data_IF_160050703391
#
_entry.id   IF_160050703391
#
_cell.length_a   1.000
_cell.length_b   1.000
_cell.length_c   1.000
_cell.angle_alpha   90.00
_cell.angle_beta   90.00
_cell.angle_gamma   90.00
#
_symmetry.space_group_name_H-M   'P 1'
#
loop_
_entity.id
_entity.type
_entity.pdbx_description
1 polymer ?
#
# COMPACT_ATOMS: atom_id res chain seq x y z
N UNK A 1 13.27 -16.56 21.84
CA UNK A 1 13.83 -16.79 21.36
C UNK A 1 13.83 -15.55 20.61
N UNK A 2 14.86 -14.49 21.39
CA UNK A 2 15.00 -13.20 20.96
C UNK A 2 15.95 -13.16 20.04
N UNK A 3 15.80 -12.90 18.62
CA UNK A 3 16.74 -12.13 17.94
C UNK A 3 16.31 -10.79 17.80
N UNK A 4 17.73 -10.05 17.64
CA UNK A 4 17.59 -8.57 17.71
C UNK A 4 17.91 -8.12 16.13
N UNK A 5 17.02 -7.77 15.44
CA UNK A 5 16.86 -7.44 13.75
C UNK A 5 17.99 -6.72 13.75
N UNK A 6 18.61 -6.52 12.77
CA UNK A 6 19.38 -5.39 12.19
C UNK A 6 19.36 -5.50 10.80
N UNK A 7 18.87 -3.97 9.95
CA UNK A 7 19.14 -3.53 9.28
C UNK A 7 20.24 -3.52 8.28
N UNK A 8 20.55 -4.48 7.88
CA UNK A 8 22.00 -4.78 7.17
C UNK A 8 22.28 -4.10 5.89
N UNK A 9 22.78 -3.30 5.24
CA UNK A 9 22.85 -3.55 3.31
C UNK A 9 23.77 -3.68 3.24
N UNK A 10 23.80 -4.82 2.40
CA UNK A 10 24.84 -6.03 2.18
C UNK A 10 25.12 -5.81 0.70
N UNK A 11 25.98 -5.33 0.08
CA UNK A 11 25.85 -5.57 -1.28
C UNK A 11 26.87 -7.12 -1.53
N UNK A 12 26.69 -7.27 -3.21
CA UNK A 12 27.08 -8.75 -3.52
C UNK A 12 28.71 -7.95 -4.18
N UNK A 13 29.41 -9.40 -4.50
CA UNK A 13 31.00 -9.13 -5.16
C UNK A 13 31.17 -8.36 -6.16
N UNK A 14 30.14 -7.55 -7.12
CA UNK A 14 29.93 -7.08 -7.84
C UNK A 14 29.54 -5.28 -7.40
N UNK A 15 29.64 -5.06 -5.94
CA UNK A 15 28.62 -4.11 -5.54
C UNK A 15 27.47 -3.72 -6.03
N UNK A 16 26.13 -4.79 -6.26
CA UNK A 16 24.97 -4.73 -6.39
C UNK A 16 24.40 -5.10 -5.07
N UNK A 17 23.28 -4.16 -4.92
CA UNK A 17 22.59 -4.46 -3.47
C UNK A 17 22.18 -6.03 -3.35
N UNK A 18 21.79 -6.52 -2.03
CA UNK A 18 21.60 -7.95 -1.85
C UNK A 18 19.77 -7.41 -1.84
N UNK A 19 19.16 -7.52 -2.53
CA UNK A 19 17.70 -7.56 -2.37
C UNK A 19 16.82 -8.29 -2.73
N UNK A 20 15.93 -9.08 -2.20
CA UNK A 20 14.70 -9.89 -2.86
C UNK A 20 13.69 -9.28 -3.81
N UNK A 21 14.51 -9.75 -4.67
CA UNK A 21 13.67 -9.51 -6.52
C UNK A 21 12.52 -10.09 -6.87
N UNK A 22 11.33 -9.61 -6.17
CA UNK A 22 10.28 -10.58 -6.69
C UNK A 22 9.51 -9.42 -7.32
N UNK A 23 8.75 -10.59 -8.81
CA UNK A 23 8.33 -9.46 -10.15
C UNK A 23 6.77 -9.40 -9.34
N UNK A 24 6.39 -7.96 -9.76
CA UNK A 24 5.18 -7.67 -9.27
C UNK A 24 4.00 -8.66 -10.13
N UNK A 25 2.91 -9.15 -9.80
CA UNK A 25 1.93 -9.51 -10.35
C UNK A 25 1.94 -8.52 -11.80
N UNK A 26 2.13 -9.36 -12.85
CA UNK A 26 1.72 -8.67 -14.05
C UNK A 26 0.37 -8.54 -14.40
N UNK A 27 -0.97 -7.98 -13.54
CA UNK A 27 -1.67 -7.97 -13.99
C UNK A 27 -2.86 -7.50 -12.89
N UNK A 28 -3.68 -6.21 -13.14
CA UNK A 28 -4.51 -5.30 -11.90
C UNK A 28 -5.16 -6.47 -11.06
N UNK A 29 -5.83 -7.37 -11.54
CA UNK A 29 -6.46 -8.31 -10.53
C UNK A 29 -5.56 -9.01 -10.13
N UNK A 30 -4.45 -10.20 -10.47
CA UNK A 30 -3.88 -10.40 -9.31
C UNK A 30 -2.90 -9.84 -8.48
N UNK A 31 -2.57 -8.36 -8.78
CA UNK A 31 -2.04 -7.19 -7.44
C UNK A 31 -3.34 -7.03 -6.64
N UNK A 32 -4.53 -6.68 -6.82
CA UNK A 32 -5.70 -7.12 -6.46
C UNK A 32 -5.86 -8.17 -5.18
N UNK A 33 -5.70 -8.83 -5.62
CA UNK A 33 -6.25 -10.42 -5.22
C UNK A 33 -5.35 -10.82 -4.05
N UNK A 34 -3.90 -10.29 -4.23
CA UNK A 34 -2.46 -10.23 -3.63
C UNK A 34 -2.61 -9.55 -2.28
N UNK A 35 -3.44 -8.14 -2.44
CA UNK A 35 -3.40 -7.13 -1.63
C UNK A 35 -4.10 -7.55 -0.78
N UNK A 36 -5.80 -8.10 -1.64
CA UNK A 36 -6.72 -8.47 -0.30
C UNK A 36 -6.36 -9.53 0.43
N UNK A 37 -5.84 -10.16 0.18
CA UNK A 37 -5.25 -11.23 1.04
C UNK A 37 -4.50 -10.74 2.35
N UNK A 38 -4.15 -9.77 1.88
CA UNK A 38 -2.79 -9.28 2.86
C UNK A 38 -3.75 -8.57 4.42
N UNK A 39 -4.35 -7.57 3.24
CA UNK A 39 -5.49 -6.72 4.28
C UNK A 39 -6.70 -7.97 4.74
N UNK A 40 -6.81 -9.11 4.07
CA UNK A 40 -7.69 -10.19 4.99
C UNK A 40 -7.03 -10.54 5.90
N UNK A 41 -5.68 -11.11 6.13
CA UNK A 41 -5.00 -11.98 7.03
C UNK A 41 -4.45 -11.28 8.06
N UNK A 42 -4.02 -10.02 8.00
CA UNK A 42 -3.30 -9.31 8.66
C UNK A 42 -3.97 -8.22 9.71
N UNK A 43 -4.61 -7.75 8.59
CA UNK A 43 -5.42 -6.33 9.59
C UNK A 43 -6.77 -6.91 10.11
N UNK A 44 -7.35 -7.57 9.13
CA UNK A 44 -8.87 -8.25 9.79
C UNK A 44 -8.81 -10.16 10.65
N UNK A 45 -8.59 -10.69 10.10
CA UNK A 45 -8.56 -12.18 10.98
C UNK A 45 -6.92 -11.70 11.96
N UNK A 46 -6.30 -11.43 11.81
CA UNK A 46 -5.09 -11.46 12.34
C UNK A 46 -5.35 -10.01 13.62
N UNK A 47 -6.46 -9.35 13.39
CA UNK A 47 -6.87 -8.21 14.78
C UNK A 47 -7.79 -9.59 15.81
N UNK A 48 -8.95 -10.80 15.11
CA UNK A 48 -9.34 -11.49 16.00
C UNK A 48 -8.74 -11.99 16.97
N UNK A 49 -7.57 -12.40 15.93
CA UNK A 49 -6.72 -13.97 17.17
C UNK A 49 -5.46 -13.37 17.85
N UNK A 50 -5.49 -11.93 17.83
CA UNK A 50 -4.13 -11.44 18.14
C UNK A 50 -4.84 -10.73 19.26
N UNK A 51 -5.73 -9.91 19.58
CA UNK A 51 -6.16 -8.78 20.34
C UNK A 51 -5.20 -7.56 20.76
N UNK A 52 -4.90 -7.00 21.90
CA UNK A 52 -4.03 -6.42 22.02
C UNK A 52 -2.99 -6.39 22.90
N UNK A 53 -1.98 -5.84 22.90
CA UNK A 53 -0.90 -6.29 24.05
C UNK A 53 -1.12 -5.86 25.46
N UNK A 54 0.03 -6.39 26.57
CA UNK A 54 0.04 -5.76 27.92
C UNK A 54 -0.03 -4.59 28.18
N UNK A 55 -0.54 -3.77 28.59
CA UNK A 55 -1.00 -2.01 28.57
C UNK A 55 0.63 -1.81 28.83
N UNK A 56 1.25 -1.83 29.33
CA UNK A 56 3.22 -1.34 29.52
C UNK A 56 3.60 -2.27 27.98
N UNK A 57 3.20 -2.67 27.35
CA UNK A 57 4.20 -3.08 25.98
C UNK A 57 3.81 -2.39 24.98
N UNK A 58 4.13 -1.04 25.33
CA UNK A 58 3.71 0.45 24.47
C UNK A 58 4.52 0.19 22.88
N UNK A 59 5.69 -0.97 22.68
CA UNK A 59 6.29 -1.17 20.99
C UNK A 59 5.07 -2.07 20.45
N UNK A 60 4.55 -3.43 21.18
CA UNK A 60 3.69 -4.17 20.64
C UNK A 60 2.23 -3.64 19.98
N UNK A 61 2.32 -2.34 20.98
CA UNK A 61 1.23 -1.51 20.96
C UNK A 61 0.83 -0.94 19.27
N UNK A 62 2.40 0.12 19.43
CA UNK A 62 2.74 0.29 17.87
C UNK A 62 2.61 -0.41 17.16
N UNK A 63 3.22 -1.63 17.22
CA UNK A 63 3.48 -2.52 15.94
C UNK A 63 1.72 -2.89 15.50
N UNK A 64 0.91 -3.76 16.36
CA UNK A 64 0.05 -3.84 15.96
C UNK A 64 -0.77 -2.51 15.79
N UNK A 65 -1.00 -1.51 16.11
CA UNK A 65 -1.95 -0.10 15.36
C UNK A 65 -1.12 0.02 13.97
N UNK A 66 -0.13 0.00 13.75
CA UNK A 66 0.60 0.26 12.28
C UNK A 66 0.15 -1.09 11.64
N UNK A 67 -0.21 -1.92 11.54
CA UNK A 67 -0.75 -3.58 10.87
C UNK A 67 -2.51 -2.96 10.60
N UNK A 68 -2.93 -2.32 12.14
CA UNK A 68 -4.53 -2.05 11.96
C UNK A 68 -5.04 -1.25 11.15
N UNK A 69 -4.38 0.02 11.02
CA UNK A 69 -4.32 1.19 10.09
C UNK A 69 -4.69 1.28 9.10
N UNK A 70 -4.29 0.16 7.92
CA UNK A 70 -4.78 -0.26 6.79
C UNK A 70 -5.87 -0.07 6.37
N UNK A 71 -6.52 -0.83 7.16
CA UNK A 71 -8.46 -0.51 7.13
C UNK A 71 -8.24 0.68 7.13
N UNK A 72 -8.36 1.61 8.11
CA UNK A 72 -8.66 3.05 8.00
C UNK A 72 -8.63 3.61 6.89
N UNK A 73 -7.25 3.46 6.95
CA UNK A 73 -6.34 4.40 6.20
C UNK A 73 -7.19 4.25 4.40
N UNK A 74 -7.74 2.90 4.16
CA UNK A 74 -8.30 2.48 2.62
C UNK A 74 -9.72 3.47 2.57
N UNK A 75 -10.44 3.36 3.90
CA UNK A 75 -11.50 4.11 4.16
C UNK A 75 -11.48 5.20 3.97
N UNK A 76 -10.67 6.53 4.67
CA UNK A 76 -10.56 7.56 4.13
C UNK A 76 -9.73 7.69 2.41
N UNK A 77 -8.98 6.47 2.16
CA UNK A 77 -8.45 6.88 0.65
C UNK A 77 -9.99 6.90 -0.19
N UNK A 78 -11.12 5.92 0.19
CA UNK A 78 -12.32 6.03 -0.24
C UNK A 78 -12.86 7.25 -0.13
N UNK A 79 -13.21 7.45 1.02
CA UNK A 79 -13.72 9.41 1.21
C UNK A 79 -13.11 10.30 0.37
N UNK A 80 -11.49 10.46 0.00
CA UNK A 80 -11.28 11.67 -0.40
C UNK A 80 -11.61 11.61 -2.15
N UNK A 81 -11.42 10.10 -3.02
CA UNK A 81 -11.93 9.94 -4.07
C UNK A 81 -13.50 10.47 -4.21
N UNK A 82 -14.30 10.43 -3.22
CA UNK A 82 -15.74 10.41 -3.51
C UNK A 82 -15.95 11.97 -3.34
N UNK A 83 -15.23 12.43 -2.49
CA UNK A 83 -14.75 13.90 -2.10
C UNK A 83 -14.04 14.53 -3.66
N UNK A 84 -13.51 14.13 -4.30
CA UNK A 84 -13.10 14.57 -5.51
C UNK A 84 -13.92 14.72 -6.74
N UNK A 85 -15.00 13.27 -6.72
CA UNK A 85 -15.75 13.13 -7.64
C UNK A 85 -17.24 14.18 -7.14
N UNK A 86 -17.36 14.22 -6.07
CA UNK A 86 -18.36 14.95 -5.53
C UNK A 86 -18.10 16.88 -5.81
N UNK A 87 -16.69 17.35 -5.64
CA UNK A 87 -15.89 18.28 -5.74
C UNK A 87 -16.25 18.75 -7.35
N UNK A 88 -15.81 17.90 -8.05
CA UNK A 88 -16.35 18.16 -10.17
C UNK A 88 -17.81 17.94 -9.79
N UNK A 89 -18.77 16.97 -9.54
CA UNK A 89 -19.94 17.14 -9.22
C UNK A 89 -20.43 18.76 -9.16
N UNK A 90 -19.77 19.50 -8.16
CA UNK A 90 -20.44 20.83 -7.78
C UNK A 90 -19.65 21.94 -8.72
N UNK A 91 -18.34 21.74 -9.42
CA UNK A 91 -17.87 22.72 -9.88
C UNK A 91 -18.44 22.44 -11.03
N UNK A 92 -18.97 21.10 -12.03
CA UNK A 92 -20.24 21.33 -13.23
C UNK A 92 -21.79 22.15 -12.55
N UNK A 93 -21.99 21.66 -11.75
CA UNK A 93 -23.37 21.84 -11.45
C UNK A 93 -23.08 23.69 -11.28
N UNK A 94 -21.93 24.60 -10.43
CA UNK A 94 -21.89 25.60 -10.30
C UNK A 94 -21.65 26.45 -11.56
N UNK A 95 -21.17 26.00 -12.88
CA UNK A 95 -21.07 26.56 -13.95
C UNK A 95 -22.36 26.28 -14.63
N UNK A 96 -22.79 25.13 -14.46
CA UNK A 96 -24.26 25.40 -15.14
C UNK A 96 -25.42 26.13 -14.73
N UNK A 97 -25.60 26.21 -13.44
CA UNK A 97 -26.74 27.34 -12.75
C UNK A 97 -25.93 28.94 -12.99
N UNK A 98 -25.21 29.26 -12.60
CA UNK A 98 -24.11 30.95 -12.33
C UNK A 98 -23.89 31.09 -10.98
N UNK A 99 -24.73 29.49 -9.88
CA UNK A 99 -24.24 30.35 -8.82
C UNK A 99 -23.20 30.17 -7.94
N UNK A 100 -22.46 31.17 -7.17
CA UNK A 100 -21.49 31.19 -7.09
C UNK A 100 -20.83 30.55 -5.70
N UNK A 101 -19.50 29.59 -5.79
CA UNK A 101 -18.93 28.72 -4.74
C UNK A 101 -18.55 29.45 -4.01
N UNK A 102 -19.32 28.46 -2.69
CA UNK A 102 -19.38 29.32 -1.34
C UNK A 102 -17.67 29.03 -0.93
N UNK A 103 -16.87 30.14 -0.07
CA UNK A 103 -15.23 30.08 -0.52
C UNK A 103 -14.93 29.11 0.65
N UNK A 104 -13.96 28.71 0.42
CA UNK A 104 -13.34 27.54 1.31
C UNK A 104 -12.90 27.73 2.88
N UNK A 105 -13.01 27.70 3.87
CA UNK A 105 -12.85 28.31 5.54
C UNK A 105 -11.35 28.00 5.67
N UNK A 106 -10.50 29.26 5.79
CA UNK A 106 -9.20 29.54 5.99
C UNK A 106 -8.69 27.85 6.50
N UNK A 107 -9.02 27.87 8.07
CA UNK A 107 -8.84 26.68 8.80
C UNK A 107 -8.67 25.33 7.37
N UNK A 108 -9.26 24.79 7.22
CA UNK A 108 -9.50 24.15 5.17
C UNK A 108 -8.58 24.18 4.53
N UNK A 109 -8.73 25.52 3.96
CA UNK A 109 -6.93 25.62 2.93
C UNK A 109 -5.74 25.34 3.34
N UNK A 110 -5.61 25.89 5.20
CA UNK A 110 -4.36 25.67 5.79
C UNK A 110 -4.24 23.89 5.76
N UNK A 111 -5.32 23.51 6.03
CA UNK A 111 -5.03 21.78 6.03
C UNK A 111 -4.94 21.16 5.25
N UNK A 112 -5.30 21.49 3.80
CA UNK A 112 -5.23 21.38 2.12
C UNK A 112 -3.70 21.52 1.55
N UNK A 113 -3.06 23.15 2.29
CA UNK A 113 -2.18 23.14 2.02
C UNK A 113 -0.57 22.39 2.45
N UNK A 114 -0.89 22.36 3.96
CA UNK A 114 -0.08 21.28 4.84
C UNK A 114 -0.08 19.69 3.95
N UNK A 115 -1.23 19.56 4.11
CA UNK A 115 -1.54 18.03 3.42
C UNK A 115 -0.59 18.24 1.92
N UNK A 116 -0.55 19.05 0.93
CA UNK A 116 0.28 18.93 -0.22
C UNK A 116 1.33 18.97 -0.15
N UNK A 117 2.01 19.76 1.01
CA UNK A 117 3.15 19.89 1.20
C UNK A 117 3.87 18.60 2.00
N UNK A 118 3.47 17.79 2.45
CA UNK A 118 3.54 16.22 3.17
C UNK A 118 3.60 15.61 1.86
N UNK A 119 2.57 15.69 1.48
CA UNK A 119 2.33 15.01 0.00
C UNK A 119 3.72 14.66 -0.97
N UNK A 120 4.58 16.09 -1.19
CA UNK A 120 5.43 16.72 -2.01
C UNK A 120 6.54 15.95 -1.63
N UNK A 121 6.86 16.53 0.16
CA UNK A 121 8.05 15.60 0.55
C UNK A 121 7.69 14.07 0.55
N UNK A 122 6.82 13.42 0.66
CA UNK A 122 6.75 11.82 0.25
C UNK A 122 6.61 11.55 -0.93
N UNK A 123 6.62 12.04 -1.86
CA UNK A 123 6.73 11.68 -3.49
C UNK A 123 8.25 11.81 -3.73
N UNK A 124 9.17 12.94 -2.98
CA UNK A 124 10.62 12.90 -3.12
C UNK A 124 11.30 12.38 -2.69
N UNK A 125 11.10 11.61 -1.25
CA UNK A 125 11.66 10.51 -0.35
C UNK A 125 11.44 9.68 -1.23
N UNK A 126 10.16 9.66 -2.08
CA UNK A 126 9.88 7.94 -2.34
C UNK A 126 11.07 7.97 -3.87
N UNK A 127 10.81 9.32 -4.64
CA UNK A 127 11.26 9.09 -5.97
C UNK A 127 12.59 9.16 -6.08
N UNK A 128 13.59 9.62 -5.07
CA UNK A 128 14.68 10.14 -5.16
C UNK A 128 15.90 8.67 -4.13
N UNK A 129 14.77 7.43 -3.47
CA UNK A 129 15.35 6.23 -3.43
C UNK A 129 14.86 5.37 -4.08
N UNK A 130 14.22 5.05 -5.18
CA UNK A 130 13.46 4.65 -6.05
C UNK A 130 14.68 4.75 -6.89
N UNK A 131 15.60 6.07 -7.56
CA UNK A 131 16.03 6.75 -8.18
C UNK A 131 17.49 6.12 -8.17
N UNK A 132 18.00 5.73 -6.74
CA UNK A 132 19.27 5.35 -6.24
C UNK A 132 19.31 4.01 -6.53
N UNK A 133 17.89 3.06 -6.39
CA UNK A 133 18.30 2.16 -6.47
C UNK A 133 17.75 1.23 -8.10
N UNK A 134 17.09 2.17 -8.78
CA UNK A 134 16.76 1.67 -10.01
C UNK A 134 17.01 2.48 -11.31
N UNK A 135 17.59 3.84 -11.10
CA UNK A 135 17.59 4.84 -11.89
C UNK A 135 16.54 6.09 -11.75
N UNK A 136 17.28 7.00 -13.32
CA UNK A 136 16.08 8.34 -12.82
C UNK A 136 14.83 7.63 -13.54
N UNK A 137 14.63 6.97 -14.62
CA UNK A 137 13.78 6.42 -15.32
C UNK A 137 12.80 6.27 -14.53
N UNK A 138 13.12 5.44 -13.45
CA UNK A 138 12.20 4.24 -12.53
C UNK A 138 11.92 5.42 -11.62
N UNK A 139 12.85 6.59 -10.83
CA UNK A 139 12.19 7.79 -10.32
C UNK A 139 10.88 8.41 -10.69
N UNK A 140 11.00 8.41 -12.33
CA UNK A 140 10.03 9.46 -13.01
C UNK A 140 8.59 8.37 -12.84
N UNK A 141 8.90 7.08 -12.62
CA UNK A 141 7.71 6.24 -12.72
C UNK A 141 7.06 5.97 -11.63
N UNK A 142 7.96 6.10 -10.78
CA UNK A 142 7.65 6.24 -9.18
C UNK A 142 6.17 6.68 -9.02
N UNK A 143 6.28 8.12 -9.60
CA UNK A 143 4.94 9.16 -9.38
C UNK A 143 3.77 8.43 -10.14
N UNK A 144 3.65 8.14 -11.05
CA UNK A 144 2.02 7.50 -12.10
C UNK A 144 1.91 5.88 -11.10
N UNK A 145 2.74 5.37 -10.82
CA UNK A 145 2.83 4.16 -9.84
C UNK A 145 1.97 4.34 -8.57
N UNK A 146 2.23 5.62 -8.01
CA UNK A 146 1.28 5.78 -6.63
C UNK A 146 -0.26 5.38 -7.07
N UNK A 147 -0.88 6.59 -7.95
CA UNK A 147 -1.86 6.07 -8.62
C UNK A 147 -2.24 5.10 -8.64
N UNK A 148 -1.96 4.25 -9.56
CA UNK A 148 -2.28 2.51 -9.73
C UNK A 148 -1.78 2.06 -8.18
N UNK A 149 -1.37 2.15 -7.59
CA UNK A 149 -0.90 1.87 -5.70
C UNK A 149 -2.34 1.98 -5.19
N UNK A 150 -2.99 3.28 -5.31
CA UNK A 150 -3.92 3.67 -4.79
C UNK A 150 -5.25 3.32 -5.10
N UNK A 151 -5.51 2.88 -6.33
CA UNK A 151 -6.21 2.29 -7.54
C UNK A 151 -6.63 1.06 -6.69
N UNK A 152 -5.66 0.18 -6.47
CA UNK A 152 -5.26 -1.31 -6.29
C UNK A 152 -5.60 -1.34 -4.77
N UNK A 153 -5.03 -0.71 -3.91
CA UNK A 153 -5.59 -0.47 -2.67
C UNK A 153 -7.21 -0.49 -2.10
N UNK A 154 -7.59 0.18 -3.22
CA UNK A 154 -9.04 0.57 -2.98
C UNK A 154 -9.81 -0.50 -3.57
N UNK A 155 -9.69 -1.22 -4.31
CA UNK A 155 -10.58 -2.15 -5.18
C UNK A 155 -9.65 -3.45 -4.21
N UNK A 156 -8.35 -3.66 -3.48
CA UNK A 156 -8.18 -5.04 -3.22
C UNK A 156 -9.43 -4.87 -1.52
N UNK A 157 -9.20 -3.53 -0.68
CA UNK A 157 -9.85 -3.19 0.80
C UNK A 157 -11.67 -3.55 0.30
N UNK A 158 -12.15 -3.24 -0.70
CA UNK A 158 -13.29 -3.65 -1.25
C UNK A 158 -13.62 -5.07 -1.53
N UNK A 159 -12.51 -5.95 -1.85
CA UNK A 159 -13.04 -7.21 -1.76
C UNK A 159 -12.29 -7.57 -0.68
N UNK A 160 -11.37 -7.27 0.17
CA UNK A 160 -11.14 -7.38 1.71
C UNK A 160 -12.33 -7.98 2.86
N UNK A 161 -13.09 -7.14 2.41
CA UNK A 161 -14.25 -6.23 3.26
C UNK A 161 -15.29 -7.12 2.67
N UNK A 162 -15.47 -7.40 1.53
CA UNK A 162 -16.81 -8.19 1.48
C UNK A 162 -16.23 -9.84 1.77
N UNK A 163 -15.20 -10.39 1.27
CA UNK A 163 -14.80 -11.43 1.87
C UNK A 163 -14.98 -11.90 3.32
N UNK A 164 -14.18 -10.48 4.11
CA UNK A 164 -14.35 -10.62 5.84
C UNK A 164 -16.02 -10.85 6.23
N UNK A 165 -16.77 -9.73 5.59
CA UNK A 165 -18.54 -10.29 5.90
C UNK A 165 -18.66 -11.81 5.47
N UNK A 166 -18.51 -12.34 4.24
CA UNK A 166 -18.79 -14.06 4.08
C UNK A 166 -18.24 -14.76 4.99
N UNK A 167 -16.74 -14.36 5.43
CA UNK A 167 -16.31 -15.22 6.60
C UNK A 167 -17.17 -14.88 7.76
N UNK A 168 -17.61 -14.03 8.10
CA UNK A 168 -18.57 -13.64 9.35
C UNK A 168 -19.67 -14.63 9.54
N UNK A 169 -20.36 -14.55 8.13
CA UNK A 169 -21.28 -15.16 7.83
C UNK A 169 -21.28 -16.53 7.28
N UNK A 170 -20.41 -17.47 7.72
CA UNK A 170 -19.59 -18.55 7.80
C UNK A 170 -19.43 -19.45 6.50
N UNK A 171 -18.83 -18.20 5.90
CA UNK A 171 -18.23 -19.15 4.33
C UNK A 171 -16.81 -19.74 5.32
N UNK A 172 -16.62 -20.69 4.45
CA UNK A 172 -14.98 -21.30 4.35
C UNK A 172 -13.96 -20.42 4.08
N UNK A 173 -13.03 -19.90 4.64
CA UNK A 173 -11.91 -19.05 4.56
C UNK A 173 -10.98 -19.56 3.25
N UNK A 174 -11.31 -18.48 2.07
CA UNK A 174 -10.47 -19.08 0.49
C UNK A 174 -9.71 -18.52 0.83
N UNK A 175 -8.71 -19.21 1.22
CA UNK A 175 -6.96 -18.79 0.78
C UNK A 175 -6.54 -18.41 -0.35
N UNK A 176 -7.07 -17.67 -1.67
CA UNK A 176 -6.37 -17.90 -3.07
C UNK A 176 -4.77 -17.65 -2.60
N UNK A 177 -4.64 -18.99 -3.13
CA UNK A 177 -2.57 -18.63 -3.21
C UNK A 177 -2.64 -18.26 -4.58
N UNK A 178 -2.02 -17.08 -4.73
CA UNK A 178 -1.15 -16.58 -6.28
C UNK A 178 -0.53 -17.73 -6.51
N UNK A 179 0.13 -17.65 -7.76
CA UNK A 179 0.21 -18.41 -8.87
C UNK A 179 2.19 -17.88 -8.40
N UNK A 180 3.14 -18.69 -7.90
CA UNK A 180 4.09 -18.20 -7.93
C UNK A 180 5.24 -18.44 -9.28
N UNK A 181 5.37 -17.29 -10.53
CA UNK A 181 6.30 -17.54 -11.41
C UNK A 181 7.51 -17.64 -10.98
N UNK A 182 8.20 -18.54 -10.79
CA UNK A 182 9.97 -18.66 -10.44
C UNK A 182 10.47 -17.80 -11.74
N UNK A 183 11.54 -17.10 -11.84
CA UNK A 183 12.39 -16.71 -12.87
C UNK A 183 13.19 -18.03 -13.53
N UNK A 184 13.09 -18.43 -14.77
CA UNK A 184 13.57 -19.85 -15.04
C UNK A 184 15.10 -19.27 -15.10
N UNK A 185 15.61 -20.26 -14.11
CA UNK A 185 17.07 -20.56 -14.53
C UNK A 185 17.32 -21.31 -15.10
N UNK A 186 17.88 -20.80 -16.51
CA UNK A 186 18.62 -21.08 -17.69
C UNK A 186 20.10 -20.87 -17.23
N UNK A 187 20.91 -21.36 -16.41
CA UNK A 187 21.71 -21.35 -16.34
C UNK A 187 22.50 -22.71 -14.98
N UNK A 188 22.99 -23.80 -16.01
CA UNK A 188 24.05 -24.66 -15.91
C UNK A 188 24.60 -24.43 -14.13
N UNK A 189 24.29 -24.84 -12.86
CA UNK A 189 25.50 -24.30 -12.29
C UNK A 189 26.74 -25.63 -12.46
N UNK A 190 27.32 -25.27 -12.96
CA UNK A 190 28.89 -26.74 -12.57
C UNK A 190 29.19 -26.38 -11.16
N UNK A 191 29.08 -27.71 -10.94
CA UNK A 191 29.69 -27.77 -9.74
C UNK A 191 30.72 -28.60 -9.82
N UNK A 192 31.57 -27.56 -10.33
CA UNK A 192 33.12 -27.91 -9.94
C UNK A 192 33.52 -29.14 -8.68
N UNK A 193 33.03 -30.18 -8.01
CA UNK A 193 34.50 -30.71 -7.31
C UNK A 193 35.91 -30.62 -7.44
N UNK A 194 36.49 -30.07 -6.50
CA UNK A 194 37.89 -30.09 -6.72
C UNK A 194 38.10 -29.56 -5.20
#
# INVERSE_FOLDING_TARGET
MGGRGLFARVTDERGDLVAVRAYFPATLGTAVRQKARWITGIALVGWDRVGWARPLAMVDHWMRMRDRRAPIAVLVLGAAYLSIVAWLASVVSHGLTGVPVAPVPDAVRLLLIVNAWLLGWRLIVRAAFTGRTYGWREAMWSVPRLVVGNLIALLAAGRAIWRYIWMLRGAAPAWDKTRHEFPAFDQPIDVVAS
#
